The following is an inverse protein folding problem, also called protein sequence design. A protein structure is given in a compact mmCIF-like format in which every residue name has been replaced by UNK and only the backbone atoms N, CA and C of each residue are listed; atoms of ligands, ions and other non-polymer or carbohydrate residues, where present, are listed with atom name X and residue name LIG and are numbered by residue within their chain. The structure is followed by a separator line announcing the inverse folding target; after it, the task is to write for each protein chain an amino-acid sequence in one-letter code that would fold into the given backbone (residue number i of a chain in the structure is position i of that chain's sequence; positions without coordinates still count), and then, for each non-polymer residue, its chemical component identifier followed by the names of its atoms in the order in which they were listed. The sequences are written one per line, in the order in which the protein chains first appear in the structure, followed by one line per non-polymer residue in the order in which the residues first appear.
data_IF_850834465711
#
_entry.id   IF_850834465711
#
_cell.length_a   1.000
_cell.length_b   1.000
_cell.length_c   1.000
_cell.angle_alpha   90.00
_cell.angle_beta   90.00
_cell.angle_gamma   90.00
#
_symmetry.space_group_name_H-M   'P 1'
#
loop_
_entity.id
_entity.type
_entity.pdbx_description
1 polymer ?
#
# COMPACT_ATOMS: atom_id res chain seq x y z
N UNK A 1 1.42 9.34 5.29
CA UNK A 1 1.59 8.29 6.30
C UNK A 1 0.13 8.89 7.49
N UNK A 2 0.23 8.05 8.03
CA UNK A 2 -0.42 8.48 9.03
C UNK A 2 0.60 8.26 10.52
N UNK A 3 0.61 9.70 11.31
CA UNK A 3 1.43 9.77 12.20
C UNK A 3 0.91 10.59 13.51
N UNK A 4 0.93 10.12 14.80
CA UNK A 4 0.08 10.19 16.12
C UNK A 4 -1.48 10.40 15.76
N UNK A 5 -1.92 9.81 15.18
CA UNK A 5 -3.85 9.37 14.46
C UNK A 5 -3.77 11.27 13.04
N UNK A 6 -2.86 11.44 12.76
CA UNK A 6 -3.06 12.54 11.77
C UNK A 6 -1.96 12.42 10.40
N UNK A 7 -3.09 12.54 9.32
CA UNK A 7 -2.85 12.54 7.85
C UNK A 7 -1.28 13.67 7.60
N UNK A 8 -0.20 12.69 7.01
CA UNK A 8 0.88 13.49 6.78
C UNK A 8 0.92 13.23 5.47
N UNK A 9 1.77 14.17 4.70
CA UNK A 9 2.79 13.85 3.50
C UNK A 9 3.74 13.66 3.74
N UNK A 10 4.37 12.43 3.51
CA UNK A 10 5.53 11.88 3.24
C UNK A 10 6.73 11.94 2.35
N UNK A 11 6.31 12.58 1.62
CA UNK A 11 7.08 12.65 -0.01
C UNK A 11 5.80 12.98 -1.03
N UNK A 12 6.78 13.37 -1.97
CA UNK A 12 5.96 13.49 -3.47
C UNK A 12 6.58 12.73 -4.51
N UNK A 13 5.98 12.05 -4.99
CA UNK A 13 7.26 11.58 -6.01
C UNK A 13 5.79 11.48 -7.48
N UNK A 14 7.14 11.44 -8.78
CA UNK A 14 5.82 12.06 -9.90
C UNK A 14 6.03 10.67 -10.57
N UNK A 15 4.61 9.73 -10.99
CA UNK A 15 4.46 8.74 -11.50
C UNK A 15 4.30 7.60 -11.10
N UNK A 16 3.63 6.58 -11.42
CA UNK A 16 3.15 5.09 -10.65
C UNK A 16 4.70 4.19 -10.13
N UNK A 17 5.51 4.09 -10.93
CA UNK A 17 6.82 3.34 -10.28
C UNK A 17 7.57 4.42 -9.22
N UNK A 18 7.91 5.82 -9.26
CA UNK A 18 8.63 6.51 -8.61
C UNK A 18 7.50 6.17 -7.54
N UNK A 19 6.52 6.34 -6.91
CA UNK A 19 5.57 6.57 -6.16
C UNK A 19 5.82 5.30 -5.19
N UNK A 20 5.26 4.19 -5.99
CA UNK A 20 5.56 2.64 -4.98
C UNK A 20 6.97 2.57 -4.58
N UNK A 21 8.25 2.83 -5.20
CA UNK A 21 9.26 2.89 -4.69
C UNK A 21 9.13 3.95 -3.28
N UNK A 22 9.09 5.03 -3.44
CA UNK A 22 8.75 5.86 -2.03
C UNK A 22 8.01 4.90 -1.09
N UNK A 23 6.88 4.55 -1.38
CA UNK A 23 5.95 4.05 0.05
C UNK A 23 6.55 2.50 0.44
N UNK A 24 7.48 2.15 -0.20
CA UNK A 24 8.17 1.17 -0.13
C UNK A 24 9.63 1.04 0.81
N UNK A 25 10.38 2.63 0.50
CA UNK A 25 11.29 2.74 1.29
C UNK A 25 10.59 3.92 2.63
N UNK A 26 9.44 4.42 2.98
CA UNK A 26 8.83 4.48 3.86
C UNK A 26 8.16 3.91 4.73
N UNK A 27 7.82 2.70 4.15
CA UNK A 27 7.46 0.98 4.78
C UNK A 27 8.83 0.92 5.69
N UNK A 28 9.66 0.41 5.08
CA UNK A 28 11.27 -0.02 5.86
C UNK A 28 11.56 1.10 6.74
N UNK A 29 11.51 2.27 5.99
CA UNK A 29 11.85 3.66 7.72
C UNK A 29 11.00 2.98 8.71
N UNK A 30 9.75 2.52 8.73
CA UNK A 30 9.05 1.91 9.46
C UNK A 30 8.88 1.15 10.31
N UNK A 31 10.56 -0.12 9.91
CA UNK A 31 10.43 -1.11 10.12
C UNK A 31 10.41 -2.19 9.56
N UNK A 32 9.71 -2.13 8.38
CA UNK A 32 8.94 -2.93 7.73
C UNK A 32 7.73 -3.99 8.07
N UNK A 33 7.60 -4.96 7.40
CA UNK A 33 6.04 -5.39 7.23
C UNK A 33 6.21 -6.80 8.23
N UNK A 34 5.73 -7.01 8.90
CA UNK A 34 5.27 -8.29 9.71
C UNK A 34 4.26 -8.45 8.93
N UNK A 35 4.83 -9.71 8.52
CA UNK A 35 3.82 -10.46 7.36
C UNK A 35 2.78 -11.70 8.45
N UNK A 36 3.46 -11.92 9.64
CA UNK A 36 2.43 -12.53 9.84
C UNK A 36 1.28 -12.46 11.05
N UNK A 37 1.18 -10.49 10.59
CA UNK A 37 -0.72 -10.16 10.84
C UNK A 37 -1.17 -9.72 9.41
N UNK A 38 -2.25 -9.71 9.53
CA UNK A 38 -3.05 -8.56 8.48
C UNK A 38 -2.24 -7.24 7.45
N UNK A 39 -2.34 -7.61 6.75
CA UNK A 39 -1.56 -6.47 5.65
C UNK A 39 -3.12 -6.19 4.59
N UNK A 40 -3.31 -4.90 4.64
CA UNK A 40 -4.50 -4.14 4.02
C UNK A 40 -4.21 -3.60 2.53
N UNK A 41 -5.22 -3.55 1.44
CA UNK A 41 -4.94 -2.42 0.47
C UNK A 41 -6.21 -1.76 0.67
N UNK A 42 -6.72 -0.38 0.34
CA UNK A 42 -7.52 -0.16 0.08
C UNK A 42 -7.51 0.80 -1.47
N UNK A 43 -8.77 0.97 -2.05
CA UNK A 43 -8.75 2.00 -3.48
C UNK A 43 -9.62 3.13 -2.90
N UNK A 44 -10.01 3.97 -3.92
CA UNK A 44 -11.32 5.11 -3.93
C UNK A 44 -11.29 4.81 -5.57
N UNK A 45 -12.59 5.21 -5.88
CA UNK A 45 -13.15 5.63 -7.03
C UNK A 45 -13.70 4.66 -8.00
N UNK A 46 -14.41 4.63 -8.75
CA UNK A 46 -15.26 2.85 -9.46
C UNK A 46 -14.87 2.14 -9.86
N UNK A 47 -13.08 1.94 -9.71
CA UNK A 47 -12.52 0.75 -10.56
C UNK A 47 -11.21 0.25 -9.40
N UNK A 48 -11.41 -0.67 -9.64
CA UNK A 48 -10.29 -1.60 -8.58
C UNK A 48 -8.74 -1.60 -9.22
N UNK A 49 -9.00 -1.11 -10.74
CA UNK A 49 -8.28 -1.39 -11.40
C UNK A 49 -6.20 -1.16 -11.04
N UNK A 50 -6.23 0.13 -10.80
CA UNK A 50 -5.15 0.95 -10.07
C UNK A 50 -4.97 -0.50 -8.46
N UNK A 51 -5.84 0.02 -7.67
CA UNK A 51 -5.43 -1.03 -6.73
C UNK A 51 -5.09 -2.47 -6.46
N UNK A 52 -5.39 -3.50 -7.96
CA UNK A 52 -5.04 -4.75 -8.02
C UNK A 52 -3.93 -4.79 -8.87
N UNK A 53 -3.54 -3.56 -9.78
CA UNK A 53 -2.11 -3.28 -10.10
C UNK A 53 -1.36 -3.09 -9.40
N UNK A 54 -1.34 -2.09 -8.25
CA UNK A 54 -0.89 -2.09 -7.37
C UNK A 54 -0.26 -3.24 -6.00
N UNK A 55 -1.13 -4.32 -6.45
CA UNK A 55 -0.88 -5.34 -5.04
C UNK A 55 -0.01 -5.78 -5.98
N UNK A 56 -0.06 -6.74 -7.19
CA UNK A 56 0.58 -7.10 -8.07
C UNK A 56 2.00 -6.86 -8.21
N UNK A 57 2.18 -5.71 -8.41
CA UNK A 57 3.77 -4.91 -8.64
C UNK A 57 4.20 -5.07 -7.18
N UNK A 58 3.34 -4.81 -6.25
CA UNK A 58 4.12 -5.18 -5.02
C UNK A 58 4.96 -6.25 -4.64
N UNK A 59 3.64 -7.29 -4.79
CA UNK A 59 3.89 -8.55 -4.45
C UNK A 59 5.02 -9.25 -5.30
N UNK A 60 5.29 -8.47 -6.47
CA UNK A 60 6.56 -9.02 -7.41
C UNK A 60 8.07 -8.65 -6.55
N UNK A 61 7.84 -7.51 -6.32
CA UNK A 61 8.98 -7.02 -5.57
C UNK A 61 9.28 -7.46 -3.93
N UNK A 62 8.31 -7.78 -3.45
CA UNK A 62 8.71 -8.27 -2.31
C UNK A 62 9.12 -9.90 -2.75
N UNK A 63 8.89 -10.96 -3.62
CA UNK A 63 9.35 -12.00 -3.73
C UNK A 63 10.54 -11.66 -4.42
N UNK A 64 10.79 -10.98 -5.27
CA UNK A 64 12.10 -10.41 -5.55
C UNK A 64 13.50 -10.01 -4.57
N UNK A 65 13.12 -9.12 -3.43
CA UNK A 65 13.44 -9.08 -2.14
C UNK A 65 13.50 -10.36 -1.52
N UNK A 66 13.22 -11.24 -1.77
CA UNK A 66 12.96 -12.76 -0.74
C UNK A 66 12.25 -12.41 -0.04
N UNK A 67 11.47 -11.29 0.08
CA UNK A 67 10.51 -11.30 2.01
C UNK A 67 9.28 -12.47 2.00
N UNK A 68 8.82 -12.45 0.66
CA UNK A 68 7.95 -13.83 0.36
C UNK A 68 8.60 -15.26 -0.61
N UNK A 69 8.26 -16.16 -0.64
CA UNK A 69 8.71 -17.24 -1.66
C UNK A 69 8.23 -16.91 -2.94
N UNK A 70 6.91 -16.06 -3.57
CA UNK A 70 6.02 -16.14 -4.55
C UNK A 70 5.70 -14.86 -4.94
N UNK A 71 5.32 -14.12 -5.73
CA UNK A 71 3.94 -12.87 -5.36
C UNK A 71 2.18 -14.07 -5.24
N UNK A 72 1.94 -15.15 -5.53
CA UNK A 72 0.91 -15.71 -5.51
C UNK A 72 0.93 -16.18 -3.65
N UNK A 73 2.26 -15.86 -3.05
CA UNK A 73 2.18 -16.55 -1.55
C UNK A 73 1.56 -15.26 -0.78
N UNK A 74 1.09 -14.76 -0.96
CA UNK A 74 0.50 -13.76 -0.11
C UNK A 74 -0.91 -13.36 -0.80
N UNK A 75 -2.10 -13.45 0.00
CA UNK A 75 -3.16 -12.78 -0.94
C UNK A 75 -3.44 -11.52 0.20
N UNK A 76 -4.13 -10.34 -0.39
CA UNK A 76 -3.71 -9.16 -0.12
C UNK A 76 -5.88 -8.76 -0.30
N UNK A 77 -6.43 -8.63 1.22
CA UNK A 77 -7.72 -7.91 0.89
C UNK A 77 -7.53 -6.59 -0.15
N UNK A 78 -8.58 -6.50 -0.66
CA UNK A 78 -8.89 -5.22 -1.48
C UNK A 78 -10.29 -4.40 -1.18
N UNK A 79 -10.29 -3.57 -0.69
CA UNK A 79 -11.52 -2.86 -0.37
C UNK A 79 -11.83 -1.50 -0.95
N UNK A 80 -13.08 -1.42 -1.13
CA UNK A 80 -13.35 0.17 -1.77
C UNK A 80 -13.70 1.34 -0.11
N UNK A 81 -12.39 2.41 -0.62
CA UNK A 81 -13.24 3.44 0.37
C UNK A 81 -13.95 3.48 0.55
N UNK A 82 -15.34 4.00 1.48
CA UNK A 82 -16.35 4.41 1.38
C UNK A 82 -16.19 6.22 0.97
N UNK A 83 -17.19 6.47 0.85
CA UNK A 83 -17.68 8.19 0.19
C UNK A 83 -16.83 9.01 1.64
N UNK A 84 -17.11 8.99 2.38
CA UNK A 84 -16.54 9.78 3.37
C UNK A 84 -15.19 9.85 3.40
N UNK A 85 -14.41 8.93 3.23
CA UNK A 85 -12.97 9.43 3.20
C UNK A 85 -12.94 9.50 1.34
N UNK A 86 -13.58 9.07 0.55
CA UNK A 86 -12.71 8.81 -0.59
C UNK A 86 -13.37 10.18 -1.52
N UNK A 87 -14.51 11.52 -0.61
CA UNK A 87 -14.39 12.28 -0.91
C UNK A 87 -12.62 13.36 -0.40
N UNK A 88 -12.60 12.55 0.52
CA UNK A 88 -10.96 13.62 0.62
C UNK A 88 -9.75 13.46 0.38
N UNK A 89 -10.44 12.48 -0.65
CA UNK A 89 -8.69 11.53 -1.40
C UNK A 89 -9.09 12.18 -2.40
N UNK A 90 -10.52 11.88 -3.32
CA UNK A 90 -10.49 11.68 -4.64
C UNK A 90 -10.66 10.07 -5.44
N UNK A 91 -10.77 10.02 -6.60
CA UNK A 91 -10.62 8.79 -7.42
C UNK A 91 -9.20 8.30 -7.30
N UNK A 92 -9.18 6.96 -7.64
CA UNK A 92 -7.86 6.25 -8.13
C UNK A 92 -6.27 6.88 -6.94
N UNK A 93 -6.88 6.69 -5.72
CA UNK A 93 -6.20 6.67 -4.15
C UNK A 93 -6.49 5.10 -4.16
N UNK A 94 -4.72 4.98 -3.92
CA UNK A 94 -4.59 3.18 -2.99
C UNK A 94 -3.87 3.99 -1.67
N UNK A 95 -4.61 2.72 -0.45
CA UNK A 95 -3.82 2.63 0.72
C UNK A 95 -3.59 1.68 1.32
N UNK A 96 -2.22 1.43 1.93
CA UNK A 96 -1.86 0.67 2.59
C UNK A 96 -1.59 0.33 3.73
N UNK A 97 -2.55 -1.00 4.18
CA UNK A 97 -2.11 -0.62 6.06
C UNK A 97 -1.31 -2.08 6.36
N UNK A 98 -0.45 -1.86 7.18
CA UNK A 98 0.36 -2.82 7.96
C UNK A 98 0.68 -2.42 9.23
N UNK A 99 1.30 -3.93 9.81
CA UNK A 99 2.19 -3.38 11.17
C UNK A 99 3.44 -3.75 10.84
N UNK A 100 3.91 -2.92 11.49
CA UNK A 100 5.38 -2.92 11.11
C UNK A 100 6.06 -4.17 12.45
N UNK A 101 7.42 -4.61 12.04
CA UNK A 101 8.09 -5.71 12.67
C UNK A 101 9.10 -4.87 13.86
N UNK A 102 8.59 -5.53 14.67
CA UNK A 102 8.90 -4.44 16.36
C UNK A 102 10.62 -4.37 16.23
#
# INVERSE_FOLDING_TARGET
GVVDGKVVVLGKARGSKASRSMVFEEIEKAGGIDFTRPVWVAYSGLSDKIGRKYIADSLAIAADGGLIESPDALELPLTLVGAVIGTHVGPDGVAFAFFARK
#
